data_IF_055184605239
#
_entry.id   IF_055184605239
#
_cell.length_a   1.000
_cell.length_b   1.000
_cell.length_c   1.000
_cell.angle_alpha   90.00
_cell.angle_beta   90.00
_cell.angle_gamma   90.00
#
_symmetry.space_group_name_H-M   'P 1'
#
loop_
_entity.id
_entity.type
_entity.pdbx_description
1 polymer ?
#
# COMPACT_ATOMS: atom_id res chain seq x y z
N UNK A 1 -2.99 23.83 10.06
CA UNK A 1 -3.06 22.31 10.11
C UNK A 1 -4.00 22.22 11.89
N UNK A 2 -5.21 21.83 12.06
CA UNK A 2 -5.37 21.65 12.95
C UNK A 2 -5.13 20.38 13.86
N UNK A 3 -4.42 20.67 15.43
CA UNK A 3 -3.29 19.89 16.52
C UNK A 3 -4.52 18.47 16.39
N UNK A 4 -5.81 18.53 16.01
CA UNK A 4 -6.43 17.56 16.69
C UNK A 4 -6.29 16.47 15.57
N UNK A 5 -5.93 17.05 14.32
CA UNK A 5 -6.16 15.67 13.49
C UNK A 5 -4.58 15.58 13.13
N UNK A 6 -3.62 15.66 13.64
CA UNK A 6 -2.16 15.36 14.18
C UNK A 6 -2.15 14.79 14.99
N UNK A 7 -2.80 14.79 16.23
CA UNK A 7 -2.96 13.69 17.33
C UNK A 7 -3.39 12.28 17.11
N UNK A 8 -4.88 12.43 16.58
CA UNK A 8 -6.02 11.41 16.24
C UNK A 8 -6.21 10.81 14.76
N UNK A 9 -5.22 11.78 13.58
CA UNK A 9 -5.80 11.39 12.50
C UNK A 9 -6.86 12.10 11.64
N UNK A 10 -6.72 12.16 10.38
CA UNK A 10 -7.21 13.03 9.41
C UNK A 10 -8.37 12.10 8.82
N UNK A 11 -8.17 10.95 9.00
CA UNK A 11 -9.37 10.12 8.34
C UNK A 11 -9.88 9.31 9.19
N UNK A 12 -11.00 9.27 9.00
CA UNK A 12 -12.25 8.31 10.08
C UNK A 12 -11.21 6.89 9.84
N UNK A 13 -10.58 6.32 9.36
CA UNK A 13 -9.84 4.83 9.34
C UNK A 13 -8.58 5.18 9.87
N UNK A 14 -7.86 5.97 10.07
CA UNK A 14 -6.65 6.52 10.94
C UNK A 14 -7.74 6.64 12.39
N UNK A 15 -8.60 7.47 12.97
CA UNK A 15 -8.97 7.65 13.98
C UNK A 15 -9.40 6.37 15.00
N UNK A 16 -10.19 5.21 13.79
CA UNK A 16 -10.62 4.42 14.50
C UNK A 16 -9.28 3.79 15.04
N UNK A 17 -8.24 3.52 14.49
CA UNK A 17 -7.13 2.69 14.65
C UNK A 17 -6.25 3.55 15.83
N UNK A 18 -6.17 4.36 16.06
CA UNK A 18 -5.50 5.42 16.95
C UNK A 18 -6.04 5.31 17.99
N UNK A 19 -7.83 5.24 18.00
CA UNK A 19 -8.74 5.39 19.23
C UNK A 19 -8.62 3.62 19.76
N UNK A 20 -8.89 2.79 19.00
CA UNK A 20 -8.94 1.17 19.34
C UNK A 20 -7.29 0.87 19.85
N UNK A 21 -6.22 1.73 19.63
CA UNK A 21 -4.87 1.22 20.41
C UNK A 21 -4.87 1.52 22.00
N UNK A 22 -5.45 3.09 21.77
CA UNK A 22 -5.56 4.34 22.83
C UNK A 22 -6.33 2.94 23.88
N UNK A 23 -7.47 2.80 23.40
CA UNK A 23 -8.74 1.60 24.69
C UNK A 23 -8.48 0.64 24.71
N UNK A 24 -6.97 -0.56 24.38
CA UNK A 24 -6.58 -1.33 24.22
C UNK A 24 -5.15 -1.39 25.26
N UNK A 25 -4.46 0.01 25.26
CA UNK A 25 -3.59 0.16 26.24
C UNK A 25 -3.86 0.44 27.12
N UNK A 26 -4.56 1.39 27.39
CA UNK A 26 -5.29 2.02 28.47
C UNK A 26 -5.56 0.51 29.38
N UNK A 27 -6.65 -0.31 29.02
CA UNK A 27 -6.90 -1.48 29.46
C UNK A 27 -5.70 -2.41 29.90
N UNK A 28 -4.24 -2.46 29.21
CA UNK A 28 -3.29 -2.83 29.68
C UNK A 28 -2.28 -2.12 31.08
N UNK A 29 -2.79 -1.00 30.37
CA UNK A 29 -1.94 -0.58 31.95
C UNK A 29 -2.96 -0.34 33.10
N UNK A 30 -4.38 -0.79 33.26
CA UNK A 30 -5.08 -1.38 34.11
C UNK A 30 -4.90 -2.55 34.66
N UNK A 31 -4.37 -3.39 33.31
CA UNK A 31 -4.87 -4.65 34.31
C UNK A 31 -3.28 -5.39 34.24
N UNK A 32 -2.39 -4.96 33.42
CA UNK A 32 -1.22 -5.70 33.29
C UNK A 32 0.28 -4.65 33.38
N UNK A 33 0.13 -3.62 33.83
CA UNK A 33 1.10 -2.06 33.98
C UNK A 33 2.37 -2.81 33.38
N UNK A 34 3.14 -3.72 33.45
CA UNK A 34 4.47 -4.10 33.32
C UNK A 34 4.53 -4.44 31.27
N UNK A 35 3.78 -5.23 31.32
CA UNK A 35 3.28 -5.56 30.23
C UNK A 35 2.91 -4.41 29.19
N UNK A 36 1.74 -3.65 29.35
CA UNK A 36 1.97 -2.23 28.71
C UNK A 36 3.31 -0.96 28.90
N UNK A 37 4.11 -1.01 29.67
CA UNK A 37 4.81 -0.31 29.58
C UNK A 37 6.00 -0.60 28.88
N UNK A 38 6.14 -1.82 29.04
CA UNK A 38 7.39 -2.57 27.93
C UNK A 38 7.06 -2.95 26.35
N UNK A 39 5.71 -2.73 26.13
CA UNK A 39 4.94 -2.75 25.16
C UNK A 39 5.35 -1.66 24.38
N UNK A 40 4.92 -0.58 25.03
CA UNK A 40 5.21 1.20 24.51
C UNK A 40 6.68 1.63 24.00
N UNK A 41 7.92 0.50 24.88
CA UNK A 41 9.06 1.03 24.60
C UNK A 41 9.07 0.31 23.40
N UNK A 42 8.71 -1.13 23.40
CA UNK A 42 9.71 -1.71 22.34
C UNK A 42 9.09 -1.16 20.98
N UNK A 43 7.43 -0.32 20.80
CA UNK A 43 7.08 0.24 19.81
C UNK A 43 7.94 1.09 19.46
N UNK A 44 8.31 2.30 19.94
CA UNK A 44 9.21 3.16 20.04
C UNK A 44 10.45 2.83 19.03
N UNK A 45 10.84 2.15 20.06
CA UNK A 45 12.02 0.90 19.34
C UNK A 45 12.12 0.73 18.10
N UNK A 46 11.06 0.06 17.86
CA UNK A 46 10.78 -0.16 16.41
C UNK A 46 10.59 0.96 15.64
N UNK A 47 9.81 1.87 16.12
CA UNK A 47 9.46 3.29 15.33
C UNK A 47 10.94 3.94 15.19
N UNK A 48 11.42 4.04 16.03
CA UNK A 48 13.32 4.73 15.62
C UNK A 48 13.89 4.17 14.47
N UNK A 49 13.85 2.05 14.69
CA UNK A 49 14.76 2.06 13.56
C UNK A 49 13.99 1.73 12.28
N UNK A 50 12.70 1.83 12.39
CA UNK A 50 12.32 2.15 10.63
C UNK A 50 12.26 3.33 10.60
N UNK A 51 12.54 4.30 11.34
CA UNK A 51 12.69 5.83 10.96
C UNK A 51 13.42 6.62 9.76
N UNK A 52 14.17 6.01 9.47
CA UNK A 52 14.96 6.62 8.49
C UNK A 52 14.81 5.79 7.27
N UNK A 53 14.08 4.31 7.21
CA UNK A 53 13.97 3.32 6.13
C UNK A 53 12.13 4.21 5.49
N UNK A 54 11.30 4.47 6.60
CA UNK A 54 10.32 5.15 6.26
C UNK A 54 10.56 6.74 5.44
N UNK A 55 11.46 7.80 6.36
CA UNK A 55 11.76 8.86 5.49
C UNK A 55 12.23 8.27 3.88
N UNK A 56 13.13 7.57 3.86
CA UNK A 56 13.93 7.42 2.45
C UNK A 56 12.60 6.82 1.07
N UNK A 57 11.65 5.63 1.98
CA UNK A 57 10.41 5.16 1.05
C UNK A 57 9.92 6.16 0.68
N UNK A 58 9.14 6.88 1.51
CA UNK A 58 8.76 8.44 1.59
C UNK A 58 9.20 9.26 0.00
N UNK A 59 10.39 9.98 0.37
CA UNK A 59 10.97 10.65 -0.10
C UNK A 59 11.18 9.77 -2.10
N UNK A 60 11.63 8.35 -1.72
CA UNK A 60 11.55 7.82 -3.18
C UNK A 60 10.23 7.49 -4.00
N UNK A 61 9.43 7.66 -3.17
CA UNK A 61 7.59 7.41 -3.46
C UNK A 61 7.71 9.10 -4.22
N UNK A 62 7.77 10.01 -3.67
CA UNK A 62 7.29 11.32 -4.67
C UNK A 62 8.44 11.24 -5.61
N UNK A 63 9.73 10.61 -5.63
CA UNK A 63 10.70 11.15 -6.52
C UNK A 63 9.98 10.80 -7.56
N UNK A 64 9.82 9.26 -7.73
CA UNK A 64 9.32 8.23 -8.52
C UNK A 64 8.06 8.63 -8.97
N UNK A 65 7.46 9.18 -8.72
CA UNK A 65 5.93 10.23 -9.04
C UNK A 65 6.28 11.14 -9.91
N UNK A 66 7.36 12.28 -8.96
CA UNK A 66 7.38 13.16 -10.01
C UNK A 66 8.27 13.48 -11.02
N UNK A 67 9.56 11.95 -11.71
CA UNK A 67 10.40 11.47 -12.47
C UNK A 67 9.47 11.25 -13.74
N UNK A 68 7.92 10.68 -13.73
CA UNK A 68 7.08 10.45 -14.87
C UNK A 68 6.41 11.27 -15.72
N UNK A 69 7.33 11.66 -16.58
CA UNK A 69 6.26 13.06 -17.16
C UNK A 69 4.06 12.58 -17.40
N UNK A 70 3.43 14.01 -17.05
CA UNK A 70 2.48 13.45 -17.39
C UNK A 70 2.03 12.97 -18.84
N UNK A 71 2.33 13.37 -19.98
CA UNK A 71 1.97 12.64 -21.46
C UNK A 71 2.02 11.34 -21.40
N UNK A 72 3.47 10.60 -20.41
CA UNK A 72 3.85 9.16 -20.67
C UNK A 72 2.92 8.59 -19.64
N UNK A 73 2.54 8.72 -18.61
CA UNK A 73 1.29 8.74 -17.68
C UNK A 73 -0.56 8.36 -18.35
N UNK A 74 -0.51 9.49 -19.47
CA UNK A 74 -1.63 9.22 -20.30
C UNK A 74 -1.52 8.55 -21.54
N UNK A 75 -0.29 8.51 -22.08
CA UNK A 75 -0.41 7.32 -22.94
C UNK A 75 -0.41 6.12 -22.88
N UNK A 76 0.14 5.71 -21.30
CA UNK A 76 0.03 3.95 -21.00
C UNK A 76 -0.55 3.71 -20.21
N UNK A 77 -1.37 4.44 -19.17
CA UNK A 77 -1.83 4.36 -18.32
C UNK A 77 -3.66 5.07 -18.38
N UNK A 78 -3.15 5.71 -19.07
CA UNK A 78 -4.74 6.57 -19.23
C UNK A 78 -5.91 6.16 -20.29
N UNK A 79 -7.00 7.00 -20.42
CA UNK A 79 -8.29 6.11 -20.82
C UNK A 79 -8.30 5.30 -22.67
N UNK A 80 -6.98 5.66 -23.14
CA UNK A 80 -6.78 5.06 -24.25
C UNK A 80 -5.91 4.02 -24.28
N UNK A 81 -5.96 3.34 -22.82
CA UNK A 81 -4.98 2.39 -22.45
C UNK A 81 -5.50 0.78 -22.31
N UNK A 82 -6.79 1.10 -22.07
CA UNK A 82 -7.56 -0.02 -21.83
C UNK A 82 -6.70 -1.33 -21.74
N UNK A 83 -6.68 -2.29 -22.29
CA UNK A 83 -6.51 -3.87 -21.46
C UNK A 83 -5.07 -3.82 -20.91
N UNK A 84 -4.44 -2.53 -21.83
CA UNK A 84 -2.96 -2.84 -21.64
C UNK A 84 -2.33 -1.84 -20.76
N UNK A 85 -2.96 -1.32 -20.38
CA UNK A 85 -2.98 0.04 -19.41
C UNK A 85 -2.70 -0.76 -18.10
N UNK A 86 -4.04 -1.56 -17.99
CA UNK A 86 -4.53 -2.81 -16.96
C UNK A 86 -3.79 -3.52 -16.83
N UNK A 87 -3.25 -4.43 -17.13
CA UNK A 87 -2.06 -5.49 -17.26
C UNK A 87 -0.87 -4.74 -16.88
N UNK A 88 -0.42 -3.56 -17.43
CA UNK A 88 1.16 -3.21 -17.07
C UNK A 88 0.96 -2.55 -15.78
N UNK A 89 0.09 -1.43 -15.33
CA UNK A 89 -0.33 -0.75 -13.97
C UNK A 89 -0.08 -1.91 -12.92
N UNK A 90 -1.21 -2.51 -13.45
CA UNK A 90 -1.22 -3.78 -12.31
C UNK A 90 -0.17 -4.65 -12.01
N UNK A 91 0.68 -5.17 -13.09
CA UNK A 91 2.24 -5.63 -12.63
C UNK A 91 3.23 -4.65 -12.08
N UNK A 92 3.46 -3.72 -12.61
CA UNK A 92 4.10 -2.54 -11.96
C UNK A 92 4.12 -2.48 -10.39
N UNK A 93 2.51 -1.91 -9.95
CA UNK A 93 2.57 -2.11 -8.92
C UNK A 93 2.59 -2.72 -7.87
N UNK A 94 2.42 -4.33 -8.83
CA UNK A 94 2.83 -5.53 -7.68
C UNK A 94 4.67 -5.83 -7.39
N UNK A 95 5.35 -4.78 -8.25
CA UNK A 95 6.36 -4.71 -7.96
C UNK A 95 7.08 -3.63 -7.05
N UNK A 96 5.90 -2.94 -6.57
CA UNK A 96 5.91 -2.03 -5.99
C UNK A 96 6.48 -2.55 -4.26
N UNK A 97 7.72 -2.26 -3.57
CA UNK A 97 7.98 -2.32 -2.71
C UNK A 97 8.06 -1.24 -1.42
N UNK A 98 7.94 -2.15 -0.04
CA UNK A 98 7.47 -1.35 1.21
C UNK A 98 5.86 -0.96 1.42
N UNK A 99 5.54 -0.37 2.86
CA UNK A 99 3.96 -0.45 3.03
C UNK A 99 3.46 0.45 2.27
N UNK A 100 1.86 0.54 2.59
CA UNK A 100 1.00 1.25 1.72
C UNK A 100 0.97 2.66 2.27
N UNK A 101 1.96 3.22 2.93
CA UNK A 101 2.69 4.82 2.81
C UNK A 101 3.70 5.18 1.89
N UNK A 102 3.92 3.73 1.32
CA UNK A 102 4.92 4.54 -0.02
C UNK A 102 4.21 4.07 -1.52
N UNK A 103 3.81 3.10 -1.02
CA UNK A 103 2.80 2.12 -2.72
C UNK A 103 1.80 3.65 -3.11
N UNK A 104 1.00 4.04 -2.09
CA UNK A 104 -0.52 4.70 -2.09
C UNK A 104 0.12 5.79 -2.75
N UNK A 105 0.72 6.92 -2.46
CA UNK A 105 1.16 7.73 -2.85
C UNK A 105 1.84 7.74 -4.44
N UNK A 106 2.86 6.82 -4.59
CA UNK A 106 2.88 6.56 -6.13
C UNK A 106 1.74 6.45 -7.15
N UNK A 107 0.88 5.68 -6.98
CA UNK A 107 -0.65 5.68 -7.32
C UNK A 107 -1.31 6.60 -7.76
N UNK A 108 -1.95 7.15 -6.79
CA UNK A 108 -2.40 8.72 -6.21
C UNK A 108 -1.73 9.43 -7.10
N UNK A 109 0.25 9.65 -7.19
CA UNK A 109 0.51 10.55 -8.08
C UNK A 109 -0.01 9.99 -9.56
N UNK A 110 0.17 8.87 -9.66
CA UNK A 110 -0.34 8.85 -11.15
C UNK A 110 -1.39 8.89 -11.70
N UNK A 111 -2.73 8.69 -11.44
CA UNK A 111 -4.28 9.15 -10.73
C UNK A 111 -3.92 10.28 -11.11
N UNK A 112 -3.65 11.14 -10.64
CA UNK A 112 -3.56 13.16 -10.55
C UNK A 112 -2.86 13.41 -11.74
N UNK A 113 -2.04 12.05 -12.41
CA UNK A 113 -1.75 12.85 -13.76
C UNK A 113 -2.50 11.94 -14.83
N UNK A 114 -3.64 11.62 -14.85
CA UNK A 114 -4.82 11.02 -15.51
C UNK A 114 -4.86 9.60 -16.23
N UNK A 115 -4.33 8.77 -14.94
CA UNK A 115 -3.89 7.51 -15.10
C UNK A 115 -5.62 6.93 -14.91
N UNK A 116 -6.09 6.26 -15.81
CA UNK A 116 -7.51 5.95 -15.89
C UNK A 116 -7.89 5.07 -14.65
N UNK A 117 -9.25 5.49 -13.83
CA UNK A 117 -9.54 4.59 -12.88
C UNK A 117 -9.69 2.64 -12.80
N UNK A 118 -9.90 2.10 -13.95
CA UNK A 118 -9.59 0.75 -14.23
C UNK A 118 -8.00 0.29 -14.04
N UNK A 119 -7.41 1.23 -14.77
CA UNK A 119 -5.80 0.81 -14.11
C UNK A 119 -5.22 1.48 -12.66
N UNK A 120 -6.02 2.11 -11.78
CA UNK A 120 -5.76 2.52 -10.69
C UNK A 120 -6.27 1.49 -9.81
N UNK A 121 -7.35 0.50 -9.83
CA UNK A 121 -7.85 -0.38 -9.39
C UNK A 121 -7.25 -1.71 -9.51
N UNK A 122 -6.40 -2.02 -10.89
CA UNK A 122 -5.81 -2.87 -11.05
C UNK A 122 -4.21 -2.51 -10.36
N UNK A 123 -3.92 -1.64 -10.05
CA UNK A 123 -2.70 -0.84 -9.28
C UNK A 123 -2.59 -1.56 -8.09
N UNK A 124 -3.84 -0.75 -7.01
CA UNK A 124 -4.10 -1.20 -6.22
C UNK A 124 -4.35 -2.76 -5.82
N UNK A 125 -4.75 -3.64 -6.85
CA UNK A 125 -4.91 -4.75 -6.55
C UNK A 125 -3.72 -5.86 -6.88
N UNK A 126 -3.11 -5.31 -7.69
CA UNK A 126 -1.74 -5.78 -7.95
C UNK A 126 -0.54 -5.60 -6.90
N UNK A 127 -0.52 -4.32 -6.18
CA UNK A 127 0.48 -4.42 -5.01
C UNK A 127 0.00 -5.21 -4.34
N UNK A 128 -1.41 -5.55 -3.74
CA UNK A 128 -1.89 -6.50 -2.79
C UNK A 128 -1.73 -7.81 -3.53
N UNK A 129 -1.95 -8.12 -4.07
CA UNK A 129 -2.12 -9.65 -5.07
C UNK A 129 -0.77 -9.87 -5.12
N UNK A 130 0.01 -9.55 -5.37
CA UNK A 130 1.51 -10.06 -6.12
C UNK A 130 2.39 -9.34 -5.50
N UNK A 131 2.90 -8.74 -4.90
CA UNK A 131 3.42 -8.04 -3.50
C UNK A 131 4.63 -9.17 -4.05
N UNK A 132 5.95 -8.84 -4.33
CA UNK A 132 6.89 -9.57 -4.78
C UNK A 132 7.75 -9.94 -3.82
N UNK A 133 7.85 -8.93 -2.32
CA UNK A 133 8.34 -8.65 -1.55
C UNK A 133 7.87 -10.19 -0.64
N UNK A 134 6.88 -9.97 -0.70
CA UNK A 134 6.12 -11.42 0.76
C UNK A 134 6.20 -12.81 -0.20
N UNK A 135 7.21 -13.12 -1.04
CA UNK A 135 7.20 -14.35 -1.93
C UNK A 135 8.02 -14.95 -1.51
N UNK A 136 9.81 -14.54 -0.75
CA UNK A 136 10.28 -14.91 0.22
C UNK A 136 10.01 -15.77 1.34
N UNK A 137 9.05 -14.63 2.09
CA UNK A 137 8.11 -15.07 3.02
C UNK A 137 7.30 -16.30 3.25
N UNK A 138 6.67 -16.41 1.85
CA UNK A 138 5.78 -17.20 1.84
C UNK A 138 6.54 -18.42 1.61
N UNK A 139 7.37 -18.43 1.09
CA UNK A 139 8.21 -19.69 0.45
C UNK A 139 8.58 -20.37 2.35
N UNK A 140 9.15 -19.32 2.74
CA UNK A 140 9.90 -19.74 4.53
C UNK A 140 8.45 -20.38 4.98
N UNK A 141 7.49 -19.96 4.86
CA UNK A 141 6.45 -20.40 5.99
C UNK A 141 5.17 -21.08 5.61
N UNK A 142 5.37 -21.20 4.11
CA UNK A 142 3.77 -21.91 3.06
C UNK A 142 4.84 -23.23 2.66
N UNK A 143 5.61 -22.68 1.98
CA UNK A 143 6.52 -23.68 0.74
C UNK A 143 5.97 -23.33 -0.45
N UNK A 144 6.71 -23.98 -1.73
CA UNK A 144 6.68 -23.45 -2.83
C UNK A 144 4.84 -23.78 -3.50
N UNK A 145 4.22 -24.83 -3.02
CA UNK A 145 2.56 -25.22 -3.31
C UNK A 145 1.76 -23.95 -3.33
N UNK A 146 1.88 -23.67 -2.11
CA UNK A 146 0.94 -22.64 -1.92
C UNK A 146 1.36 -21.06 -2.34
N UNK A 147 2.67 -20.84 -2.60
CA UNK A 147 3.22 -19.55 -2.94
C UNK A 147 2.97 -19.08 -4.24
N UNK A 148 3.04 -20.66 -5.14
CA UNK A 148 3.06 -20.96 -6.69
C UNK A 148 1.40 -20.69 -6.53
N UNK A 149 0.29 -21.32 -6.26
CA UNK A 149 -1.05 -21.34 -6.55
C UNK A 149 -1.41 -19.67 -6.22
N UNK A 150 -1.10 -19.03 -5.06
CA UNK A 150 -1.09 -17.58 -4.52
C UNK A 150 -0.64 -16.59 -6.14
N UNK A 151 0.56 -17.15 -6.53
CA UNK A 151 0.55 -15.86 -7.44
C UNK A 151 -0.06 -16.32 -8.88
N UNK A 152 -0.02 -17.62 -9.15
CA UNK A 152 -1.05 -18.15 -10.19
C UNK A 152 -2.27 -16.92 -9.93
N UNK A 153 -2.76 -16.76 -9.05
CA UNK A 153 -4.04 -16.40 -8.49
C UNK A 153 -4.26 -14.61 -8.93
N UNK A 154 -2.88 -14.20 -8.48
CA UNK A 154 -2.64 -12.94 -8.15
C UNK A 154 -2.25 -11.97 -9.29
N UNK A 155 -1.88 -12.76 -10.46
CA UNK A 155 -2.03 -12.62 -12.05
C UNK A 155 -2.70 -11.89 -12.49
N UNK A 156 -3.55 -12.82 -12.59
CA UNK A 156 -5.05 -12.43 -13.69
C UNK A 156 -6.23 -11.74 -12.33
N UNK A 157 -6.24 -11.67 -10.95
CA UNK A 157 -7.03 -11.28 -10.48
C UNK A 157 -7.48 -9.70 -10.29
N UNK A 158 -6.10 -8.75 -10.64
CA UNK A 158 -6.27 -7.41 -10.78
C UNK A 158 -6.31 -6.76 -12.25
N UNK A 159 -6.18 -7.96 -13.03
CA UNK A 159 -6.40 -7.25 -14.56
C UNK A 159 -8.13 -7.50 -14.84
N UNK A 160 -8.45 -8.60 -14.26
CA UNK A 160 -9.85 -9.04 -14.42
C UNK A 160 -10.86 -8.03 -13.59
N UNK A 161 -9.91 -7.64 -12.18
CA UNK A 161 -11.24 -6.48 -11.72
C UNK A 161 -10.85 -4.61 -12.41
N UNK A 162 -9.45 -4.48 -13.12
CA UNK A 162 -9.22 -3.18 -13.97
C UNK A 162 -10.66 -3.53 -15.28
N UNK A 163 -10.41 -4.64 -15.64
CA UNK A 163 -11.37 -5.16 -16.70
C UNK A 163 -12.99 -4.83 -16.41
N UNK A 164 -13.18 -5.26 -15.23
CA UNK A 164 -14.75 -5.42 -15.14
C UNK A 164 -14.82 -3.18 -14.87
N UNK A 165 -14.25 -2.79 -14.19
CA UNK A 165 -13.99 -1.55 -14.02
C UNK A 165 -13.79 -0.41 -15.41
N UNK A 166 -13.60 -0.81 -16.35
CA UNK A 166 -13.20 -0.49 -17.90
C UNK A 166 -14.61 -0.36 -18.50
N UNK A 167 -15.33 -1.71 -17.94
CA UNK A 167 -16.82 -1.90 -18.81
C UNK A 167 -17.83 -0.86 -18.08
N UNK A 168 -17.60 -0.49 -16.67
CA UNK A 168 -18.45 -0.10 -16.20
C UNK A 168 -18.42 1.57 -15.79
N UNK A 169 -17.29 2.14 -16.06
CA UNK A 169 -16.66 3.50 -15.95
C UNK A 169 -16.30 3.97 -17.37
#
# INVERSE_FOLDING_TARGET
>A
MDILNIIIGKSWGQRIVVLGAAILYSYLFITKPNVAKKGVINSFQTFTSLFTLIIAALLISQAIGLLIPEERVIDLLGEGSGLKGIATGGLLAGLLQGGPYAAYPIIKSLYDKGAHISVVIAMLLGYGAIGIGRVAYGLMFFGPKIVGLRLLLALPVPILAGLIVLLFV
#
